data_IF_879615685453
#
_entry.id   IF_879615685453
#
_cell.length_a   1.000
_cell.length_b   1.000
_cell.length_c   1.000
_cell.angle_alpha   90.00
_cell.angle_beta   90.00
_cell.angle_gamma   90.00
#
_symmetry.space_group_name_H-M   'P 1'
#
loop_
_entity.id
_entity.type
_entity.pdbx_description
1 polymer ?
#
# COMPACT_ATOMS: atom_id res chain seq x y z
N UNK A 1 3.48 -14.70 32.01
CA UNK A 1 2.85 -13.93 30.77
C UNK A 1 4.19 -14.53 29.79
N UNK A 2 3.82 -15.32 28.80
CA UNK A 2 4.42 -15.50 27.78
C UNK A 2 4.76 -14.11 26.53
N UNK A 3 5.71 -13.55 26.53
CA UNK A 3 5.58 -12.51 25.06
C UNK A 3 5.43 -13.28 24.20
N UNK A 4 4.23 -13.35 23.28
CA UNK A 4 4.30 -14.37 22.13
C UNK A 4 4.97 -13.16 21.39
N UNK A 5 6.29 -13.23 20.97
CA UNK A 5 7.12 -12.24 19.55
C UNK A 5 5.90 -12.71 18.46
N UNK A 6 4.57 -12.13 18.35
CA UNK A 6 4.98 -12.13 16.36
C UNK A 6 5.08 -11.68 15.36
N UNK A 7 5.93 -12.86 14.72
CA UNK A 7 6.81 -13.01 13.45
C UNK A 7 6.46 -12.61 12.64
N UNK A 8 5.79 -11.29 12.04
CA UNK A 8 5.06 -10.55 11.18
C UNK A 8 5.98 -10.84 10.00
N UNK A 9 5.45 -11.63 9.39
CA UNK A 9 6.49 -12.08 7.48
C UNK A 9 6.33 -10.79 7.03
N UNK A 10 7.54 -10.27 6.66
CA UNK A 10 7.94 -8.85 6.20
C UNK A 10 8.33 -9.80 4.78
N UNK A 11 7.55 -8.83 4.15
CA UNK A 11 7.60 -8.90 2.04
C UNK A 11 8.52 -7.40 1.82
N UNK A 12 10.37 -7.70 1.58
CA UNK A 12 10.57 -6.74 0.66
C UNK A 12 10.18 -6.53 -0.60
N UNK A 13 10.50 -5.61 -1.29
CA UNK A 13 9.47 -5.12 -2.66
C UNK A 13 10.98 -3.92 -2.72
N UNK A 14 11.49 -4.44 -4.03
CA UNK A 14 12.38 -3.25 -4.57
C UNK A 14 11.70 -2.67 -5.81
N UNK A 15 11.66 -1.50 -5.81
CA UNK A 15 11.41 -0.81 -6.89
C UNK A 15 12.16 -0.17 -7.62
N UNK A 16 11.73 0.35 -8.91
CA UNK A 16 12.59 0.45 -9.84
C UNK A 16 12.68 2.09 -9.68
N UNK A 17 13.83 2.94 -10.22
CA UNK A 17 13.86 4.15 -10.06
C UNK A 17 12.60 4.86 -10.51
N UNK A 18 12.50 4.82 -11.31
CA UNK A 18 10.82 5.59 -11.82
C UNK A 18 9.81 5.08 -11.10
N UNK A 19 9.51 3.88 -10.77
CA UNK A 19 8.34 3.60 -9.77
C UNK A 19 8.64 4.01 -8.53
N UNK A 20 9.52 4.34 -7.73
CA UNK A 20 10.14 4.82 -6.74
C UNK A 20 9.57 6.71 -6.82
N UNK A 21 10.13 7.07 -7.84
CA UNK A 21 9.85 8.46 -8.51
C UNK A 21 8.02 8.98 -8.26
N UNK A 22 7.20 7.95 -8.94
CA UNK A 22 6.02 8.28 -9.12
C UNK A 22 5.34 7.65 -7.52
N UNK A 23 5.69 6.72 -6.19
CA UNK A 23 5.61 7.03 -5.34
C UNK A 23 5.22 8.10 -4.65
N UNK A 24 6.72 8.53 -4.97
CA UNK A 24 6.76 9.83 -3.68
C UNK A 24 6.70 11.00 -3.97
N UNK A 25 5.87 11.37 -5.69
CA UNK A 25 5.11 12.64 -6.17
C UNK A 25 3.70 12.39 -5.86
N UNK A 26 3.39 11.16 -5.74
CA UNK A 26 1.89 10.38 -4.97
C UNK A 26 2.01 11.04 -3.89
N UNK A 27 2.92 10.82 -2.81
CA UNK A 27 3.40 11.28 -1.14
C UNK A 27 3.21 12.50 -1.15
N UNK A 28 3.78 13.25 -2.01
CA UNK A 28 4.05 15.05 -1.99
C UNK A 28 2.79 15.47 -2.50
N UNK A 29 1.75 14.99 -3.18
CA UNK A 29 0.37 15.58 -3.20
C UNK A 29 -0.55 15.03 -2.61
N UNK A 30 -0.76 13.81 -1.91
CA UNK A 30 -1.15 13.72 -0.40
C UNK A 30 -0.68 14.45 0.98
N UNK A 31 0.59 15.01 0.77
CA UNK A 31 1.07 15.65 1.79
C UNK A 31 0.36 16.84 1.83
N UNK A 32 0.13 17.43 0.80
CA UNK A 32 -0.41 18.70 0.21
C UNK A 32 -1.56 18.93 0.24
N UNK A 33 -2.89 17.73 0.59
CA UNK A 33 -4.19 17.96 0.37
C UNK A 33 -4.27 17.46 2.18
N UNK A 34 -3.59 16.45 2.27
CA UNK A 34 -4.14 16.50 4.25
C UNK A 34 -3.12 16.94 4.66
N UNK A 35 -2.07 18.03 4.78
CA UNK A 35 -1.02 18.15 5.60
C UNK A 35 -0.06 17.20 6.41
N UNK A 36 -0.59 15.80 6.42
CA UNK A 36 0.43 14.92 6.80
C UNK A 36 1.12 14.15 6.28
N UNK A 37 2.45 13.93 6.76
CA UNK A 37 3.37 13.35 6.38
C UNK A 37 2.56 11.94 6.56
N UNK A 38 2.36 10.70 4.96
CA UNK A 38 2.18 9.77 4.74
C UNK A 38 3.58 9.22 4.85
N UNK A 39 3.85 7.75 5.40
CA UNK A 39 4.86 7.08 5.39
C UNK A 39 4.91 5.66 3.65
N UNK A 40 6.05 5.64 3.03
CA UNK A 40 5.57 4.84 2.04
C UNK A 40 5.14 3.64 2.18
N UNK A 41 5.27 2.58 3.28
CA UNK A 41 5.13 1.43 4.31
C UNK A 41 3.71 1.66 3.69
N UNK A 42 2.90 2.63 4.65
CA UNK A 42 1.58 3.00 4.76
C UNK A 42 0.68 3.14 3.59
N UNK A 43 1.16 4.02 2.72
CA UNK A 43 1.17 4.21 1.52
C UNK A 43 0.45 3.16 0.82
N UNK A 44 1.58 1.82 0.58
CA UNK A 44 1.88 0.54 -0.03
C UNK A 44 0.47 0.03 0.60
N UNK A 45 0.38 -0.36 1.94
CA UNK A 45 0.01 -1.20 2.45
C UNK A 45 -2.03 -0.46 1.98
N UNK A 46 -2.29 0.74 1.99
CA UNK A 46 -3.60 0.90 1.78
C UNK A 46 -3.84 0.85 0.58
N UNK A 47 -3.27 0.91 -0.79
CA UNK A 47 -3.29 1.01 -2.08
C UNK A 47 -3.51 -0.72 -2.07
N UNK A 48 -2.44 -1.11 -1.92
CA UNK A 48 -2.58 -2.76 -2.31
C UNK A 48 -3.86 -3.50 -1.10
N UNK A 49 -4.51 -2.63 -0.37
CA UNK A 49 -5.75 -3.18 0.18
C UNK A 49 -6.89 -2.49 -0.53
N UNK A 50 -6.76 -1.48 -1.48
CA UNK A 50 -7.60 -1.27 -2.40
C UNK A 50 -7.96 -2.10 -3.50
N UNK A 51 -6.84 -1.98 -4.17
CA UNK A 51 -6.28 -3.25 -5.29
C UNK A 51 -7.07 -4.64 -5.13
N UNK A 52 -6.34 -4.64 -3.68
CA UNK A 52 -7.39 -6.70 -3.56
C UNK A 52 -8.95 -6.64 -3.58
N UNK A 53 -9.43 -5.40 -2.68
CA UNK A 53 -10.48 -5.29 -2.43
C UNK A 53 -11.53 -4.72 -3.80
N UNK A 54 -10.70 -4.28 -4.98
CA UNK A 54 -11.06 -3.96 -5.88
C UNK A 54 -11.18 -5.21 -7.45
N UNK A 55 -10.41 -6.20 -7.41
CA UNK A 55 -9.91 -7.23 -7.59
C UNK A 55 -11.30 -8.40 -6.59
N UNK A 56 -11.32 -8.81 -5.53
CA UNK A 56 -12.34 -9.42 -4.75
C UNK A 56 -13.61 -9.25 -5.15
N UNK A 57 -14.30 -7.64 -5.31
CA UNK A 57 -15.56 -7.10 -5.40
C UNK A 57 -15.56 -6.83 -7.29
N UNK A 58 -14.93 -6.67 -7.87
CA UNK A 58 -14.91 -6.54 -9.20
C UNK A 58 -15.31 -7.88 -9.46
N UNK A 59 -14.90 -9.28 -8.99
CA UNK A 59 -15.45 -10.21 -9.62
C UNK A 59 -16.57 -10.71 -9.37
N UNK A 60 -17.36 -9.65 -8.64
CA UNK A 60 -18.88 -10.13 -8.68
C UNK A 60 -19.50 -9.57 -9.36
N UNK A 61 -19.11 -8.87 -11.00
CA UNK A 61 -19.55 -8.66 -11.50
C UNK A 61 -19.05 -8.72 -13.14
N UNK A 62 -19.49 -10.79 -13.07
CA UNK A 62 -19.06 -11.08 -14.91
C UNK A 62 -17.96 -11.16 -14.87
N UNK A 63 -17.21 -12.81 -15.50
CA UNK A 63 -18.42 -13.31 -16.68
C UNK A 63 -17.25 -14.77 -16.94
N UNK A 64 -17.78 -15.89 -16.54
CA UNK A 64 -17.63 -17.11 -17.35
C UNK A 64 -16.48 -17.23 -17.84
#
# INVERSE_FOLDING_TARGET
MSEQFEMKRQQKVAYTPEEAKAINDALDVMKACTGKDVTVNKFIRESTKQRANDVLEGDSNGTK
#
